data_IF_258370800795
#
_entry.id   IF_258370800795
#
_cell.length_a   1.000
_cell.length_b   1.000
_cell.length_c   1.000
_cell.angle_alpha   90.00
_cell.angle_beta   90.00
_cell.angle_gamma   90.00
#
_symmetry.space_group_name_H-M   'P 1'
#
loop_
_entity.id
_entity.type
_entity.pdbx_description
1 polymer ?
#
# COMPACT_ATOMS: atom_id res chain seq x y z
N UNK A 1 -46.96 35.21 10.28
CA UNK A 1 -45.87 35.19 9.89
C UNK A 1 -45.26 33.77 9.92
N UNK A 2 -43.88 33.83 9.54
CA UNK A 2 -43.73 32.57 8.87
C UNK A 2 -42.13 32.71 9.71
N UNK A 3 -41.75 31.78 10.66
CA UNK A 3 -40.49 31.75 11.36
C UNK A 3 -39.47 30.24 11.40
N UNK A 4 -38.77 30.09 10.91
CA UNK A 4 -37.78 29.05 11.15
C UNK A 4 -36.84 28.92 12.75
N UNK A 5 -36.67 27.83 13.24
CA UNK A 5 -35.77 27.24 14.25
C UNK A 5 -34.44 27.81 13.70
N UNK A 6 -33.83 27.22 12.61
CA UNK A 6 -32.67 27.49 12.28
C UNK A 6 -33.29 28.33 10.26
N UNK A 7 -32.16 29.21 9.57
CA UNK A 7 -32.43 29.42 8.24
C UNK A 7 -31.15 28.94 7.25
N UNK A 8 -29.75 28.68 7.92
CA UNK A 8 -28.90 28.14 7.71
C UNK A 8 -28.24 26.59 7.87
N UNK A 9 -28.22 26.12 6.90
CA UNK A 9 -28.01 24.66 7.46
C UNK A 9 -26.76 24.00 6.71
N UNK A 10 -25.85 23.44 7.35
CA UNK A 10 -24.84 22.52 6.86
C UNK A 10 -24.86 21.28 7.53
N UNK A 11 -24.91 20.71 6.69
CA UNK A 11 -25.35 18.85 6.64
C UNK A 11 -23.93 17.91 6.22
N UNK A 12 -23.93 17.25 6.25
CA UNK A 12 -22.92 15.94 6.22
C UNK A 12 -23.04 15.44 4.64
N UNK A 13 -21.10 15.74 4.19
CA UNK A 13 -21.34 15.04 3.12
C UNK A 13 -21.80 13.03 2.71
N UNK A 14 -21.61 12.60 3.90
CA UNK A 14 -22.34 11.00 3.71
C UNK A 14 -23.74 11.12 3.95
N UNK A 15 -24.80 12.32 4.00
CA UNK A 15 -26.16 12.13 3.79
C UNK A 15 -26.07 12.37 5.05
N UNK A 16 -27.42 13.22 5.27
CA UNK A 16 -27.86 14.03 6.49
C UNK A 16 -29.30 14.12 7.06
N UNK A 17 -29.97 14.46 7.55
CA UNK A 17 -30.86 14.86 7.93
C UNK A 17 -31.35 15.59 8.88
N UNK A 18 -32.02 16.77 8.75
CA UNK A 18 -32.07 17.77 10.04
C UNK A 18 -33.67 18.18 9.98
N UNK A 19 -34.36 18.34 11.35
CA UNK A 19 -35.45 19.00 11.61
C UNK A 19 -35.77 20.21 11.76
N UNK A 20 -36.34 21.09 11.36
CA UNK A 20 -36.56 22.40 11.25
C UNK A 20 -37.81 22.52 11.97
N UNK A 21 -38.14 22.88 13.09
CA UNK A 21 -39.46 23.93 13.31
C UNK A 21 -40.04 25.04 12.79
N UNK A 22 -40.86 25.21 12.03
CA UNK A 22 -41.74 26.16 11.40
C UNK A 22 -42.70 26.35 12.44
N UNK A 23 -42.78 28.06 12.76
CA UNK A 23 -43.52 28.72 13.17
C UNK A 23 -44.41 29.52 11.98
N UNK A 24 -45.20 29.25 11.62
CA UNK A 24 -46.55 29.55 10.59
C UNK A 24 -48.20 29.72 11.19
N UNK A 25 -48.52 30.95 11.04
CA UNK A 25 -50.06 31.71 11.19
C UNK A 25 -50.94 30.58 10.28
N UNK A 26 -50.88 30.46 9.46
CA UNK A 26 -51.87 29.36 8.30
C UNK A 26 -51.25 28.12 7.65
N UNK A 27 -51.73 27.71 7.38
CA UNK A 27 -51.20 26.29 6.04
C UNK A 27 -49.61 26.45 5.35
N UNK A 28 -49.31 26.24 5.61
CA UNK A 28 -47.53 26.76 4.63
C UNK A 28 -47.37 25.64 4.03
N UNK A 29 -46.52 25.50 2.71
CA UNK A 29 -45.73 24.46 2.15
C UNK A 29 -44.11 24.99 1.95
N UNK A 30 -43.86 23.68 1.20
CA UNK A 30 -42.53 23.60 1.46
C UNK A 30 -42.08 23.07 -0.09
N UNK A 31 -40.94 23.18 -0.35
CA UNK A 31 -40.38 22.61 -1.82
C UNK A 31 -38.75 23.18 -1.39
N UNK A 32 -38.03 21.74 -2.30
CA UNK A 32 -36.59 21.79 -2.50
C UNK A 32 -36.54 22.34 -3.61
N UNK A 33 -34.63 22.71 -3.95
CA UNK A 33 -34.84 23.52 -5.13
C UNK A 33 -33.76 22.73 -5.95
N UNK A 34 -33.49 21.48 -5.36
CA UNK A 34 -32.31 20.27 -5.92
C UNK A 34 -32.64 19.10 -5.64
N UNK A 35 -32.57 18.52 -6.45
CA UNK A 35 -33.12 17.12 -6.42
C UNK A 35 -32.31 16.46 -5.46
N UNK A 36 -31.13 16.57 -5.04
CA UNK A 36 -30.07 16.05 -3.73
C UNK A 36 -30.78 16.39 -2.46
N UNK A 37 -31.56 17.36 -2.38
CA UNK A 37 -32.29 17.52 -1.46
C UNK A 37 -33.88 17.40 -0.76
N UNK A 38 -33.69 16.62 -0.47
CA UNK A 38 -35.48 16.26 -0.46
C UNK A 38 -36.28 16.22 0.73
N UNK A 39 -37.18 16.67 1.13
CA UNK A 39 -37.95 17.35 1.87
C UNK A 39 -39.22 16.55 2.23
N UNK A 40 -39.74 16.70 3.63
CA UNK A 40 -41.12 15.81 3.71
C UNK A 40 -41.50 16.92 5.23
N UNK A 41 -43.01 16.60 5.40
CA UNK A 41 -43.57 17.44 6.36
C UNK A 41 -43.46 16.61 7.79
N UNK A 42 -43.05 16.98 9.08
CA UNK A 42 -43.38 15.67 10.28
C UNK A 42 -44.84 15.45 10.18
N UNK A 43 -44.57 14.49 11.18
CA UNK A 43 -45.99 14.27 11.80
C UNK A 43 -46.56 15.26 12.30
N UNK A 44 -46.13 16.24 13.24
CA UNK A 44 -46.44 17.25 13.96
C UNK A 44 -46.48 18.46 12.82
N UNK A 45 -47.67 18.93 12.05
CA UNK A 45 -47.64 19.88 11.45
C UNK A 45 -46.76 21.33 11.50
N UNK A 46 -46.27 21.45 12.26
CA UNK A 46 -44.84 22.48 12.51
C UNK A 46 -43.32 21.86 12.60
N UNK A 47 -42.79 20.60 11.89
CA UNK A 47 -42.10 20.16 11.81
C UNK A 47 -41.58 19.96 9.94
N UNK A 48 -40.35 20.79 9.57
CA UNK A 48 -40.20 20.14 8.35
C UNK A 48 -38.61 19.55 8.39
N UNK A 49 -39.28 18.43 7.63
CA UNK A 49 -37.85 17.50 7.51
C UNK A 49 -36.85 17.71 6.22
N UNK A 50 -36.00 17.74 6.70
CA UNK A 50 -35.06 18.25 5.23
C UNK A 50 -33.82 16.90 5.20
N UNK A 51 -33.65 16.06 3.78
CA UNK A 51 -32.63 15.36 3.91
C UNK A 51 -32.25 15.05 2.69
N UNK A 52 -30.96 15.25 3.08
CA UNK A 52 -29.78 15.31 1.79
C UNK A 52 -29.01 13.83 1.39
N UNK A 53 -28.87 13.41 0.13
CA UNK A 53 -28.37 12.23 -0.28
C UNK A 53 -26.97 12.29 0.22
N UNK A 54 -26.20 11.92 -0.02
CA UNK A 54 -24.57 11.55 -0.02
C UNK A 54 -23.90 12.08 -1.22
N UNK A 55 -23.01 13.47 -0.86
CA UNK A 55 -22.52 13.73 -1.98
C UNK A 55 -21.10 13.15 -2.43
N UNK A 56 -20.78 12.98 -3.60
CA UNK A 56 -19.60 12.62 -4.46
C UNK A 56 -18.73 13.83 -5.38
N UNK A 57 -18.95 15.16 -4.64
CA UNK A 57 -18.08 15.94 -5.05
C UNK A 57 -17.21 16.29 -3.81
N UNK A 58 -16.09 16.85 -4.25
CA UNK A 58 -15.56 16.83 -3.13
C UNK A 58 -15.50 19.00 -2.80
N UNK A 59 -16.17 19.31 -3.26
CA UNK A 59 -16.54 20.67 -3.16
C UNK A 59 -18.20 20.56 -1.95
N UNK A 60 -17.90 21.68 -1.24
CA UNK A 60 -19.34 21.69 -0.66
C UNK A 60 -20.02 22.65 -1.72
N UNK A 61 -21.71 22.04 -1.74
CA UNK A 61 -23.18 22.21 -2.58
C UNK A 61 -23.93 23.11 -1.76
N UNK A 62 -24.69 23.77 -2.21
CA UNK A 62 -25.82 24.58 -1.78
C UNK A 62 -26.99 24.47 -2.49
N UNK A 63 -28.38 24.49 -2.00
CA UNK A 63 -29.55 24.71 -2.45
C UNK A 63 -30.35 25.90 -1.23
N UNK A 64 -31.53 26.20 -1.71
CA UNK A 64 -32.33 26.62 -0.92
C UNK A 64 -33.60 25.86 -0.98
N UNK A 65 -34.14 25.78 0.19
CA UNK A 65 -35.44 25.39 0.61
C UNK A 65 -36.38 26.40 0.64
N UNK A 66 -37.57 26.36 -0.42
CA UNK A 66 -38.83 27.35 -0.33
C UNK A 66 -39.80 27.23 0.39
N UNK A 67 -40.10 27.56 1.20
CA UNK A 67 -41.31 27.65 2.09
C UNK A 67 -42.42 29.09 1.99
N UNK A 68 -43.47 28.60 1.71
CA UNK A 68 -44.72 29.22 1.33
C UNK A 68 -45.90 29.54 2.29
N UNK A 69 -46.22 30.78 3.41
CA UNK A 69 -47.18 30.71 3.88
C UNK A 69 -48.50 32.28 3.69
N UNK A 70 -49.22 31.90 2.53
CA UNK A 70 -49.94 32.90 2.06
C UNK A 70 -49.40 33.47 1.40
N UNK A 71 -48.87 35.11 1.08
CA UNK A 71 -48.40 35.85 0.53
C UNK A 71 -46.90 35.71 0.89
N UNK A 72 -46.24 35.18 2.07
CA UNK A 72 -45.18 35.28 2.97
C UNK A 72 -44.88 33.56 2.32
N UNK A 73 -43.18 34.25 1.75
CA UNK A 73 -42.08 33.29 0.94
C UNK A 73 -41.05 33.36 1.97
N UNK A 74 -40.25 32.39 2.80
CA UNK A 74 -39.01 32.47 3.30
C UNK A 74 -38.30 31.48 2.56
N UNK A 75 -36.90 31.82 2.57
CA UNK A 75 -35.82 30.48 1.98
C UNK A 75 -35.29 30.20 3.06
N UNK A 76 -34.91 29.25 3.25
CA UNK A 76 -33.81 28.12 3.96
C UNK A 76 -32.72 27.74 3.33
N UNK A 77 -31.66 28.33 3.47
CA UNK A 77 -30.25 28.44 2.90
C UNK A 77 -29.98 26.27 3.76
N UNK A 78 -29.68 25.75 2.60
CA UNK A 78 -28.94 24.32 2.55
C UNK A 78 -27.48 23.76 2.34
N UNK A 79 -26.64 24.04 3.34
CA UNK A 79 -25.49 23.88 2.44
C UNK A 79 -25.08 22.22 2.86
N UNK A 80 -24.24 21.40 1.81
CA UNK A 80 -23.59 20.22 2.09
C UNK A 80 -22.09 20.45 1.81
N UNK A 81 -21.19 19.75 3.29
CA UNK A 81 -19.93 19.53 2.94
C UNK A 81 -19.37 18.91 1.68
N UNK A 82 -18.85 18.70 1.13
CA UNK A 82 -17.76 18.30 0.26
C UNK A 82 -17.24 16.94 0.73
N UNK A 83 -17.05 16.03 -0.07
CA UNK A 83 -16.54 14.21 0.32
C UNK A 83 -14.88 14.59 0.44
N UNK A 84 -14.53 14.30 1.45
CA UNK A 84 -13.29 13.81 2.28
C UNK A 84 -13.23 12.24 1.93
N UNK A 85 -11.69 11.78 1.16
CA UNK A 85 -11.39 10.36 1.45
C UNK A 85 -9.98 10.37 0.88
N UNK A 86 -8.97 10.39 1.96
CA UNK A 86 -7.60 10.41 2.16
C UNK A 86 -7.17 9.75 2.23
N UNK A 87 -6.28 8.15 1.92
CA UNK A 87 -5.01 7.70 2.02
C UNK A 87 -3.52 8.02 2.21
N UNK A 88 -3.05 7.40 3.56
CA UNK A 88 -1.67 7.57 3.28
C UNK A 88 -1.04 7.56 1.81
N UNK A 89 -0.21 8.30 0.89
CA UNK A 89 0.18 8.32 -0.28
C UNK A 89 0.71 7.25 -0.93
N UNK A 90 1.64 6.59 0.63
CA UNK A 90 2.97 6.17 0.21
C UNK A 90 2.03 4.47 0.35
N UNK A 91 1.46 4.20 0.93
CA UNK A 91 0.72 3.18 1.03
C UNK A 91 -0.38 2.51 0.04
N UNK A 92 0.29 2.60 -1.09
CA UNK A 92 -0.57 1.20 -2.04
C UNK A 92 -0.34 0.16 -2.17
N UNK A 93 0.65 -0.76 -1.98
CA UNK A 93 0.48 -1.58 -1.19
C UNK A 93 0.57 -2.03 0.34
N UNK A 94 0.44 -2.90 0.69
CA UNK A 94 0.50 -3.40 2.03
C UNK A 94 0.77 -4.93 1.53
N UNK A 95 2.25 -4.74 2.63
CA UNK A 95 3.56 -5.66 2.14
C UNK A 95 3.80 -6.27 3.72
N UNK A 96 3.40 -7.95 3.22
CA UNK A 96 3.64 -8.64 4.87
C UNK A 96 4.82 -9.84 4.61
N UNK A 97 6.00 -10.38 5.32
CA UNK A 97 6.20 -10.89 5.66
C UNK A 97 5.54 -12.28 5.34
N UNK A 98 6.41 -13.62 5.50
CA UNK A 98 6.30 -15.11 5.24
C UNK A 98 5.37 -15.04 6.63
N UNK A 99 6.02 -14.92 7.96
CA UNK A 99 5.12 -15.25 8.75
C UNK A 99 4.21 -13.89 9.27
N UNK A 100 3.19 -14.64 9.84
CA UNK A 100 2.22 -13.59 10.45
C UNK A 100 2.91 -11.85 11.13
N UNK A 101 2.08 -11.39 10.85
CA UNK A 101 2.39 -9.83 10.43
C UNK A 101 1.22 -8.61 10.27
N UNK A 102 1.52 -7.98 10.88
CA UNK A 102 0.78 -6.38 10.49
C UNK A 102 0.66 -5.49 10.05
N UNK A 103 0.05 -4.84 9.26
CA UNK A 103 0.07 -3.41 8.57
C UNK A 103 -1.22 -2.71 9.21
N UNK A 104 -0.58 -1.76 9.26
CA UNK A 104 -1.83 -0.56 9.57
C UNK A 104 -1.74 0.86 8.73
N UNK A 105 -3.31 1.30 7.51
CA UNK A 105 -3.69 2.10 6.82
C UNK A 105 -4.48 3.37 7.52
N UNK A 106 -3.87 3.96 7.56
CA UNK A 106 -4.52 5.17 8.14
C UNK A 106 -5.63 5.71 6.91
N UNK A 107 -6.84 5.62 7.25
CA UNK A 107 -7.94 7.17 6.64
C UNK A 107 -8.52 7.85 6.67
N UNK A 108 -8.66 8.87 6.44
CA UNK A 108 -9.14 9.93 6.76
C UNK A 108 -10.30 10.56 5.72
N UNK A 109 -11.54 10.53 6.10
CA UNK A 109 -12.79 10.72 5.68
C UNK A 109 -13.83 10.86 6.75
N UNK A 110 -14.80 11.46 5.76
CA UNK A 110 -16.38 12.49 6.48
C UNK A 110 -17.12 11.75 6.10
N UNK A 111 -17.13 10.14 5.27
CA UNK A 111 -17.89 9.24 4.24
C UNK A 111 -17.74 8.13 5.20
N UNK A 112 -19.45 6.97 5.15
CA UNK A 112 -18.98 5.92 5.54
C UNK A 112 -18.45 5.17 4.53
N UNK A 113 -17.33 4.13 5.03
CA UNK A 113 -16.81 3.52 4.09
C UNK A 113 -17.00 1.41 4.37
N UNK A 114 -16.73 0.97 3.20
CA UNK A 114 -16.39 -0.76 3.47
C UNK A 114 -15.34 -1.31 2.92
N UNK A 115 -14.53 -1.65 3.43
CA UNK A 115 -13.84 -2.62 3.04
C UNK A 115 -14.07 -4.01 2.74
N UNK A 116 -13.58 -4.46 1.50
CA UNK A 116 -13.47 -5.91 0.57
C UNK A 116 -12.60 -6.42 0.34
N UNK A 117 -12.29 -7.26 0.73
CA UNK A 117 -11.28 -8.63 0.39
C UNK A 117 -11.37 -9.26 -0.42
N UNK A 118 -10.73 -9.70 -1.57
CA UNK A 118 -11.05 -10.42 -2.64
C UNK A 118 -10.50 -11.54 -2.58
N UNK A 119 -9.62 -12.12 -2.16
CA UNK A 119 -9.08 -13.04 -1.37
C UNK A 119 -10.19 -13.95 -0.33
N UNK A 120 -10.58 -14.88 -0.68
CA UNK A 120 -11.20 -15.30 0.29
C UNK A 120 -10.87 -16.69 1.31
N UNK A 121 -9.55 -17.51 1.25
CA UNK A 121 -8.76 -18.33 1.84
C UNK A 121 -8.65 -17.74 3.41
N UNK A 122 -8.91 -16.37 3.50
CA UNK A 122 -9.15 -16.07 5.20
C UNK A 122 -7.51 -15.66 5.64
N UNK A 123 -6.54 -15.47 4.66
CA UNK A 123 -4.72 -15.43 4.71
C UNK A 123 -4.93 -13.94 5.37
N UNK A 124 -5.88 -13.40 4.92
CA UNK A 124 -5.53 -11.58 5.35
C UNK A 124 -7.10 -11.26 5.79
N UNK A 125 -6.72 -10.46 6.82
CA UNK A 125 -8.29 -9.95 7.37
C UNK A 125 -7.69 -8.57 7.77
N UNK A 126 -8.60 -7.78 8.13
CA UNK A 126 -9.11 -6.40 8.55
C UNK A 126 -9.64 -6.30 10.11
N UNK A 127 -9.46 -5.71 10.65
CA UNK A 127 -10.17 -4.98 12.14
C UNK A 127 -11.24 -4.80 11.78
N UNK A 128 -11.76 -3.88 11.18
CA UNK A 128 -13.01 -3.33 10.36
C UNK A 128 -13.41 -3.42 8.89
N UNK A 129 -14.67 -4.12 8.39
CA UNK A 129 -14.75 -4.17 7.59
C UNK A 129 -15.90 -3.27 6.80
N UNK A 130 -16.58 -2.57 7.76
CA UNK A 130 -17.23 -1.17 8.05
C UNK A 130 -17.06 0.08 8.95
N UNK A 131 -17.27 1.47 8.76
CA UNK A 131 -17.12 2.66 9.41
C UNK A 131 -17.95 3.88 8.70
N UNK A 132 -17.25 4.67 9.84
CA UNK A 132 -18.04 6.00 9.04
C UNK A 132 -16.91 7.30 9.60
N UNK A 133 -16.01 7.81 9.05
CA UNK A 133 -15.23 8.86 9.56
C UNK A 133 -14.03 8.29 9.40
N UNK A 134 -12.83 8.78 10.40
CA UNK A 134 -11.39 8.46 10.09
C UNK A 134 -11.33 7.03 10.74
N UNK A 135 -10.32 6.27 10.02
CA UNK A 135 -9.90 5.21 10.92
C UNK A 135 -8.73 4.79 10.92
N UNK A 136 -7.82 3.86 11.53
CA UNK A 136 -6.79 3.07 11.58
C UNK A 136 -7.27 1.49 11.24
N UNK A 137 -7.04 1.53 10.13
CA UNK A 137 -7.44 -0.18 9.20
C UNK A 137 -6.38 -1.24 9.42
N UNK A 138 -6.58 -2.29 10.54
CA UNK A 138 -5.38 -3.18 10.87
C UNK A 138 -5.64 -4.29 10.04
N UNK A 139 -4.89 -4.43 9.55
CA UNK A 139 -4.36 -5.43 8.51
C UNK A 139 -3.47 -6.91 9.18
N UNK A 140 -4.02 -8.02 9.59
CA UNK A 140 -3.43 -8.81 9.69
C UNK A 140 -2.96 -10.32 9.15
N UNK A 141 -2.00 -10.71 8.22
CA UNK A 141 -1.60 -12.00 8.03
C UNK A 141 -1.20 -13.27 8.71
N UNK A 142 -1.95 -14.14 7.77
CA UNK A 142 -1.66 -15.89 8.46
C UNK A 142 -0.46 -15.87 8.37
N UNK A 143 -0.18 -16.97 8.15
CA UNK A 143 1.72 -17.73 8.28
C UNK A 143 1.47 -17.80 6.52
N UNK A 144 2.34 -18.07 5.74
CA UNK A 144 2.64 -18.63 4.45
C UNK A 144 3.35 -19.44 4.04
N UNK A 145 2.72 -20.96 5.02
CA UNK A 145 3.57 -22.34 4.53
C UNK A 145 3.65 -22.49 2.48
N UNK A 146 3.18 -21.40 2.09
CA UNK A 146 2.98 -21.82 0.43
C UNK A 146 5.02 -21.48 0.06
N UNK A 147 5.13 -21.97 -0.78
CA UNK A 147 6.67 -21.94 -1.99
C UNK A 147 6.26 -20.38 -2.06
N UNK A 148 5.39 -20.13 -3.01
CA UNK A 148 5.87 -18.35 -3.19
C UNK A 148 4.73 -17.78 -2.54
N UNK A 149 4.84 -16.26 -2.83
CA UNK A 149 4.38 -15.49 -2.60
C UNK A 149 2.65 -15.47 -3.00
N UNK A 150 2.10 -14.55 -2.02
CA UNK A 150 0.90 -14.27 -2.40
C UNK A 150 -0.14 -13.66 -2.55
N UNK A 151 -1.18 -12.68 -3.57
CA UNK A 151 -1.54 -11.53 -3.33
C UNK A 151 -2.95 -11.20 -2.81
N UNK A 152 -3.61 -10.90 -2.67
CA UNK A 152 -4.51 -10.16 -2.30
C UNK A 152 -4.90 -8.57 -2.51
N UNK A 153 -6.71 -8.44 -3.54
CA UNK A 153 -6.78 -6.89 -4.01
C UNK A 153 -7.60 -6.37 -2.53
N UNK A 154 -7.28 -5.41 -1.90
CA UNK A 154 -8.25 -4.36 -1.02
C UNK A 154 -9.20 -3.48 -1.75
N UNK A 155 -10.38 -3.62 -1.52
CA UNK A 155 -11.27 -2.07 -2.08
C UNK A 155 -11.58 -1.75 -0.70
N UNK A 156 -11.56 -0.35 -0.65
CA UNK A 156 -12.03 0.42 0.45
C UNK A 156 -13.19 1.22 -0.68
N UNK A 157 -14.23 1.15 -0.21
CA UNK A 157 -16.29 2.03 -0.83
C UNK A 157 -16.32 2.48 -0.30
N UNK A 158 -16.13 4.11 -0.63
CA UNK A 158 -16.63 5.11 -0.49
C UNK A 158 -18.01 6.04 -1.01
N UNK A 159 -18.82 6.54 -0.81
CA UNK A 159 -19.80 6.72 -1.94
C UNK A 159 -20.00 6.05 -3.10
N UNK A 160 -20.04 6.17 -3.91
CA UNK A 160 -20.12 5.54 -5.68
C UNK A 160 -18.51 4.98 -5.76
N UNK A 161 -17.26 5.49 -4.82
CA UNK A 161 -15.81 5.69 -5.43
C UNK A 161 -15.34 4.25 -4.41
N UNK A 162 -14.07 4.20 -5.17
CA UNK A 162 -13.20 3.08 -4.51
C UNK A 162 -12.18 3.33 -4.75
N UNK A 163 -10.81 2.97 -3.28
CA UNK A 163 -9.52 2.64 -3.50
C UNK A 163 -9.53 0.95 -3.80
N UNK A 164 -8.18 0.89 -4.39
CA UNK A 164 -7.72 -0.17 -4.74
C UNK A 164 -6.59 -0.49 -4.83
N UNK A 165 -6.10 -1.47 -2.91
CA UNK A 165 -4.79 -1.75 -2.91
C UNK A 165 -4.43 -2.82 -3.45
N UNK A 166 -3.21 -3.63 -3.26
CA UNK A 166 -2.50 -4.46 -3.08
C UNK A 166 -2.30 -5.15 -2.16
N UNK A 167 -2.24 -6.36 -1.72
CA UNK A 167 -1.78 -6.82 -0.07
C UNK A 167 -0.88 -7.86 -0.78
N UNK A 168 0.39 -8.24 -0.47
CA UNK A 168 1.25 -8.86 -0.92
C UNK A 168 2.12 -9.80 0.14
N UNK A 169 2.10 -11.03 0.17
CA UNK A 169 2.70 -11.62 1.55
C UNK A 169 4.17 -12.74 0.78
N UNK A 170 4.80 -12.17 1.60
CA UNK A 170 6.47 -13.28 0.90
C UNK A 170 5.66 -14.82 1.24
N UNK A 171 6.44 -15.55 0.56
CA UNK A 171 6.29 -16.94 -0.32
C UNK A 171 7.87 -17.56 0.76
N UNK A 172 7.64 -19.05 0.96
CA UNK A 172 8.83 -19.41 1.41
C UNK A 172 9.90 -19.93 0.51
N UNK A 173 9.88 -19.46 -0.59
CA UNK A 173 11.02 -19.37 -1.82
C UNK A 173 10.84 -17.88 -2.24
N UNK A 174 11.90 -17.36 -2.05
CA UNK A 174 12.25 -16.07 -2.49
C UNK A 174 12.16 -16.21 -4.35
N UNK A 175 11.25 -15.36 -4.63
CA UNK A 175 11.29 -15.44 -6.44
C UNK A 175 12.26 -14.69 -6.67
N UNK A 176 13.17 -14.82 -8.14
CA UNK A 176 13.63 -14.55 -9.22
C UNK A 176 13.83 -12.87 -9.09
N UNK A 177 14.99 -11.84 -8.33
CA UNK A 177 14.95 -10.95 -8.48
C UNK A 177 14.33 -10.01 -7.17
N UNK A 178 13.62 -11.03 -6.47
CA UNK A 178 13.25 -10.31 -4.95
C UNK A 178 14.48 -9.81 -3.82
N UNK A 179 14.37 -8.87 -3.74
CA UNK A 179 15.18 -7.68 -3.08
C UNK A 179 14.72 -7.86 -1.61
N UNK A 180 15.41 -8.57 -0.35
CA UNK A 180 15.61 -8.27 0.72
C UNK A 180 16.67 -7.19 1.38
N UNK A 181 16.36 -6.07 2.18
CA UNK A 181 17.05 -5.72 3.33
C UNK A 181 17.56 -6.02 3.96
N UNK A 182 18.75 -6.12 4.61
CA UNK A 182 19.43 -7.40 6.32
C UNK A 182 19.87 -5.87 6.93
N UNK A 183 20.32 -4.71 6.03
CA UNK A 183 20.67 -3.36 6.90
C UNK A 183 20.23 -2.38 6.10
N UNK A 184 19.30 -1.22 6.13
CA UNK A 184 19.57 -0.18 5.62
C UNK A 184 19.00 1.23 6.38
N UNK A 185 20.26 2.08 6.54
CA UNK A 185 20.20 2.63 7.78
C UNK A 185 20.70 4.15 7.09
N UNK A 186 21.17 3.76 6.09
CA UNK A 186 21.26 5.39 5.09
C UNK A 186 20.85 4.95 3.54
N UNK A 187 20.41 6.65 3.17
CA UNK A 187 20.07 6.97 1.88
C UNK A 187 21.23 6.71 0.88
N UNK A 188 21.02 5.77 0.32
CA UNK A 188 21.73 5.03 -0.60
C UNK A 188 23.10 5.96 -1.36
N UNK A 189 22.81 6.70 -1.69
CA UNK A 189 24.36 7.81 -2.05
C UNK A 189 25.33 8.45 -1.04
N UNK A 190 24.65 8.07 -0.23
CA UNK A 190 25.58 7.95 1.49
C UNK A 190 25.62 6.60 2.30
N UNK A 191 25.76 5.96 2.04
CA UNK A 191 25.81 4.39 2.30
C UNK A 191 27.17 3.93 1.37
N UNK A 192 27.64 2.99 1.75
CA UNK A 192 28.18 1.67 1.33
C UNK A 192 27.42 0.66 1.27
N UNK A 193 27.02 0.44 -0.03
CA UNK A 193 25.82 -0.35 -0.48
C UNK A 193 26.43 -2.00 -0.66
N UNK A 194 26.56 -2.84 0.50
CA UNK A 194 26.31 -4.46 -0.17
C UNK A 194 25.18 -4.90 -0.90
N UNK A 195 25.79 -5.73 -1.81
CA UNK A 195 24.72 -6.31 -2.80
C UNK A 195 25.13 -8.24 -2.58
N UNK A 196 24.38 -8.91 -2.08
CA UNK A 196 24.57 -10.25 -2.37
C UNK A 196 23.43 -10.52 -3.33
N UNK A 197 24.25 -11.69 -4.35
CA UNK A 197 24.22 -11.67 -5.44
C UNK A 197 24.40 -13.21 -5.60
N UNK A 198 23.85 -14.22 -5.73
CA UNK A 198 24.34 -15.98 -5.62
C UNK A 198 24.04 -16.08 -7.39
N UNK A 199 25.26 -17.20 -7.92
CA UNK A 199 24.78 -17.74 -8.68
C UNK A 199 25.06 -19.44 -7.99
N UNK A 200 24.03 -20.53 -9.20
CA UNK A 200 24.12 -21.70 -8.85
C UNK A 200 23.74 -22.44 -7.31
N UNK A 201 22.38 -21.03 -6.93
CA UNK A 201 21.26 -21.01 -6.23
C UNK A 201 20.01 -21.69 -7.08
N UNK A 202 19.66 -22.90 -6.80
CA UNK A 202 18.54 -23.51 -7.13
C UNK A 202 17.03 -23.13 -6.52
N UNK A 203 15.67 -23.14 -7.37
CA UNK A 203 14.70 -22.45 -5.70
C UNK A 203 14.50 -23.19 -4.71
N UNK A 204 15.38 -24.17 -4.06
CA UNK A 204 15.08 -24.85 -2.70
C UNK A 204 16.20 -24.07 -2.38
N UNK A 205 16.78 -23.57 -2.61
CA UNK A 205 18.15 -22.92 -1.89
C UNK A 205 17.77 -21.44 -1.86
N UNK A 206 17.07 -21.14 -2.60
CA UNK A 206 16.42 -19.36 -2.17
C UNK A 206 15.14 -19.73 -1.17
N UNK A 207 14.83 -20.48 0.06
CA UNK A 207 13.83 -20.52 0.74
C UNK A 207 14.50 -19.80 1.80
N UNK A 208 13.35 -18.92 2.56
CA UNK A 208 13.13 -17.59 2.95
C UNK A 208 13.89 -18.46 4.58
N UNK A 209 14.98 -17.48 5.32
CA UNK A 209 15.03 -18.19 6.67
C UNK A 209 16.23 -19.22 6.81
N UNK A 210 15.78 -20.47 5.73
CA UNK A 210 16.79 -21.84 6.01
C UNK A 210 17.28 -22.38 4.73
N UNK A 211 17.18 -21.92 3.69
CA UNK A 211 17.83 -21.61 2.42
C UNK A 211 19.48 -21.48 2.41
N UNK A 212 20.07 -22.01 1.48
CA UNK A 212 21.71 -22.04 1.44
C UNK A 212 21.95 -20.84 0.94
N UNK A 213 20.87 -19.95 0.39
CA UNK A 213 21.22 -18.40 -0.31
C UNK A 213 21.10 -17.35 0.99
N UNK A 214 20.55 -17.47 1.88
CA UNK A 214 19.91 -17.45 3.11
C UNK A 214 21.30 -17.52 3.96
N UNK A 215 21.11 -18.42 4.66
CA UNK A 215 22.44 -18.69 4.87
C UNK A 215 23.86 -18.30 5.06
N UNK A 216 24.39 -18.46 3.74
CA UNK A 216 25.60 -17.92 2.57
C UNK A 216 25.56 -16.24 3.17
N UNK A 217 24.50 -15.66 2.97
CA UNK A 217 24.67 -14.08 2.96
C UNK A 217 24.74 -14.09 4.60
N UNK A 218 24.16 -14.59 5.42
CA UNK A 218 24.47 -14.34 6.90
C UNK A 218 25.10 -14.47 7.38
N UNK A 219 25.89 -15.73 7.12
CA UNK A 219 27.67 -16.36 7.55
C UNK A 219 28.81 -15.17 6.62
N UNK A 220 28.38 -14.48 5.37
CA UNK A 220 29.33 -13.77 5.11
C UNK A 220 28.86 -12.25 5.33
N UNK A 221 27.51 -11.74 5.99
CA UNK A 221 27.59 -10.68 7.19
C UNK A 221 28.21 -10.70 8.32
N UNK A 222 28.14 -11.95 8.82
CA UNK A 222 29.15 -11.79 10.01
C UNK A 222 30.25 -12.00 10.39
N UNK A 223 30.80 -12.49 9.30
CA UNK A 223 32.52 -12.83 8.88
C UNK A 223 33.04 -11.37 8.63
N UNK A 224 32.40 -10.35 7.85
CA UNK A 224 32.18 -9.05 7.18
C UNK A 224 32.86 -8.60 8.56
N UNK A 225 31.85 -8.45 9.19
CA UNK A 225 31.34 -7.57 10.57
C UNK A 225 32.45 -7.91 11.56
N UNK A 226 33.10 -8.86 11.40
CA UNK A 226 34.10 -9.54 12.84
C UNK A 226 35.72 -8.26 12.60
N UNK A 227 35.60 -8.01 11.43
CA UNK A 227 36.82 -7.39 10.83
C UNK A 227 36.89 -6.46 10.84
N UNK A 228 37.75 -5.56 11.45
CA UNK A 228 38.31 -3.89 11.29
C UNK A 228 38.99 -3.91 9.93
N UNK A 229 38.26 -2.58 9.49
CA UNK A 229 37.36 -1.46 9.88
C UNK A 229 35.99 -1.49 9.86
N UNK A 230 35.76 -2.58 9.31
CA UNK A 230 34.28 -3.12 8.69
C UNK A 230 33.33 -3.09 10.15
N UNK A 231 33.27 -3.67 11.10
CA UNK A 231 33.13 -3.53 12.62
C UNK A 231 32.58 -2.55 13.07
N UNK A 232 33.88 -1.56 12.97
CA UNK A 232 33.70 0.00 13.56
C UNK A 232 32.52 0.85 12.83
N UNK A 233 32.80 0.52 11.43
CA UNK A 233 32.09 1.16 10.08
C UNK A 233 30.80 0.70 10.34
N UNK A 234 30.32 -0.30 10.82
CA UNK A 234 28.74 -1.19 10.30
C UNK A 234 27.62 0.02 9.70
N UNK A 235 27.61 1.23 10.72
CA UNK A 235 26.20 2.02 10.51
C UNK A 235 26.43 2.67 9.48
N UNK A 236 27.85 2.37 8.46
CA UNK A 236 27.89 3.00 7.30
C UNK A 236 27.23 2.03 6.02
N UNK A 237 27.11 0.99 6.52
CA UNK A 237 26.65 0.03 5.59
C UNK A 237 24.84 -0.09 5.55
N UNK A 238 24.31 -0.63 3.75
CA UNK A 238 23.72 -1.04 3.50
C UNK A 238 23.44 -2.72 2.97
N UNK A 239 23.24 -3.04 3.08
CA UNK A 239 22.96 -5.09 3.12
C UNK A 239 21.83 -5.36 2.40
N UNK A 240 22.24 -5.50 1.46
CA UNK A 240 20.18 -6.18 0.05
C UNK A 240 21.35 -7.36 -0.22
N UNK A 241 19.90 -8.40 -0.33
CA UNK A 241 20.51 -9.45 -1.27
C UNK A 241 19.42 -10.09 -1.92
N UNK A 242 19.38 -10.09 -2.78
CA UNK A 242 18.38 -10.43 -4.77
C UNK A 242 18.65 -11.45 -4.54
N UNK A 243 17.53 -12.82 -4.68
CA UNK A 243 17.58 -13.73 -4.97
C UNK A 243 17.97 -13.84 -6.44
N UNK A 244 18.40 -15.09 -7.20
CA UNK A 244 19.08 -15.18 -8.40
C UNK A 244 18.81 -16.62 -8.73
N UNK A 245 17.69 -17.08 -8.93
CA UNK A 245 17.81 -18.67 -9.68
C UNK A 245 18.11 -19.11 -10.60
N UNK A 246 19.04 -19.82 -9.90
CA UNK A 246 20.04 -20.73 -10.99
C UNK A 246 19.08 -22.22 -11.21
N UNK A 247 19.38 -22.64 -12.70
CA UNK A 247 18.80 -24.11 -13.25
C UNK A 247 19.40 -25.05 -12.69
N UNK A 248 20.38 -25.15 -12.24
CA UNK A 248 21.18 -26.32 -11.76
C UNK A 248 22.37 -25.42 -10.36
N UNK A 249 22.80 -26.26 -9.82
CA UNK A 249 23.51 -26.09 -8.35
C UNK A 249 24.93 -25.52 -8.70
N UNK A 250 25.47 -26.37 -10.14
CA UNK A 250 26.88 -25.96 -10.35
C UNK A 250 26.95 -25.12 -11.23
N UNK A 251 28.22 -24.69 -11.07
CA UNK A 251 28.78 -23.46 -11.96
C UNK A 251 29.91 -24.28 -13.02
N UNK A 252 29.17 -23.46 -14.45
CA UNK A 252 30.12 -24.78 -15.41
C UNK A 252 31.55 -24.46 -15.50
N UNK A 253 32.69 -25.28 -15.89
CA UNK A 253 33.93 -25.14 -16.49
C UNK A 253 34.23 -24.38 -17.50
N UNK A 254 32.75 -24.27 -18.70
CA UNK A 254 33.15 -23.75 -19.61
C UNK A 254 32.25 -22.70 -20.22
N UNK A 255 32.34 -21.73 -20.69
CA UNK A 255 32.15 -20.65 -21.08
C UNK A 255 30.47 -20.41 -21.26
N UNK A 256 29.40 -20.29 -20.81
CA UNK A 256 28.03 -20.80 -21.69
C UNK A 256 28.05 -19.61 -22.63
N UNK A 257 27.00 -20.36 -23.35
CA UNK A 257 26.45 -19.57 -24.57
C UNK A 257 24.72 -18.87 -24.21
N UNK A 258 24.36 -18.03 -24.60
CA UNK A 258 23.36 -17.02 -24.03
C UNK A 258 21.78 -18.27 -24.17
N UNK A 259 22.24 -19.17 -24.63
CA UNK A 259 21.16 -20.76 -24.48
C UNK A 259 21.21 -22.24 -23.86
N UNK A 260 23.04 -21.68 -23.36
CA UNK A 260 22.88 -22.63 -22.75
C UNK A 260 23.59 -22.61 -21.06
N UNK A 261 23.21 -20.93 -20.56
CA UNK A 261 23.41 -20.36 -19.62
C UNK A 261 22.57 -21.40 -18.05
N UNK A 262 23.27 -22.01 -17.30
CA UNK A 262 22.51 -22.36 -16.29
C UNK A 262 22.24 -21.58 -15.30
N UNK A 263 22.79 -20.37 -15.23
CA UNK A 263 22.86 -18.99 -14.32
C UNK A 263 22.82 -17.77 -14.72
N UNK A 264 22.18 -17.17 -13.56
CA UNK A 264 21.68 -15.58 -14.31
C UNK A 264 22.99 -14.45 -14.42
N UNK A 265 23.92 -14.90 -13.90
CA UNK A 265 25.30 -14.22 -14.25
C UNK A 265 26.16 -14.80 -15.01
N UNK A 266 25.59 -15.67 -15.73
CA UNK A 266 26.51 -16.56 -16.77
C UNK A 266 28.26 -16.67 -16.32
N UNK A 267 28.07 -17.32 -14.70
CA UNK A 267 29.34 -17.14 -14.24
C UNK A 267 29.89 -18.73 -14.24
N UNK A 268 31.13 -18.88 -15.01
CA UNK A 268 31.93 -19.80 -15.11
C UNK A 268 33.47 -20.18 -14.74
N UNK A 269 34.00 -21.35 -14.46
CA UNK A 269 35.44 -21.22 -14.24
C UNK A 269 36.22 -21.02 -15.44
N UNK A 270 37.40 -20.20 -15.40
CA UNK A 270 38.20 -19.69 -16.60
C UNK A 270 39.46 -20.77 -16.24
N UNK A 271 40.20 -20.70 -14.91
CA UNK A 271 41.11 -21.48 -14.73
C UNK A 271 40.79 -22.22 -13.64
N UNK A 272 40.89 -23.82 -13.23
CA UNK A 272 40.92 -24.31 -12.11
C UNK A 272 42.05 -25.15 -12.00
N UNK A 273 43.23 -24.62 -11.05
CA UNK A 273 44.50 -25.47 -10.67
C UNK A 273 44.41 -25.37 -9.22
N UNK A 274 45.49 -25.96 -9.09
CA UNK A 274 46.09 -26.15 -7.61
C UNK A 274 46.51 -25.32 -6.58
N UNK A 275 46.80 -24.01 -7.48
CA UNK A 275 46.84 -23.12 -6.67
C UNK A 275 46.10 -21.36 -6.87
N UNK A 276 45.59 -21.57 -8.19
CA UNK A 276 44.50 -20.45 -8.61
C UNK A 276 43.14 -20.94 -8.92
N UNK A 277 41.95 -20.36 -8.70
CA UNK A 277 40.55 -20.61 -9.32
C UNK A 277 40.04 -19.13 -9.70
N UNK A 278 40.09 -19.07 -11.33
CA UNK A 278 39.04 -17.49 -11.75
C UNK A 278 37.84 -18.12 -11.71
N UNK A 279 36.57 -16.96 -11.54
CA UNK A 279 35.61 -16.97 -12.17
C UNK A 279 35.59 -15.53 -13.40
N UNK A 280 34.94 -16.24 -14.02
CA UNK A 280 34.17 -14.92 -15.15
C UNK A 280 32.65 -14.77 -15.08
N UNK A 281 32.26 -13.75 -15.00
CA UNK A 281 30.71 -13.75 -14.93
C UNK A 281 30.30 -12.41 -15.89
N UNK A 282 29.08 -12.33 -16.13
CA UNK A 282 28.21 -10.94 -17.23
C UNK A 282 27.93 -10.03 -15.98
N UNK A 283 29.08 -8.78 -16.13
CA UNK A 283 28.53 -7.80 -15.38
C UNK A 283 27.46 -6.79 -15.79
N UNK A 284 26.69 -7.11 -17.10
CA UNK A 284 25.36 -6.43 -17.20
C UNK A 284 24.60 -7.15 -16.71
N UNK A 285 24.29 -8.35 -16.66
CA UNK A 285 23.46 -9.26 -15.93
C UNK A 285 23.41 -8.75 -14.09
N UNK A 286 24.88 -8.78 -13.61
CA UNK A 286 24.86 -8.33 -12.64
C UNK A 286 23.96 -6.69 -12.16
N UNK A 287 24.30 -6.09 -13.04
CA UNK A 287 24.23 -4.42 -13.12
C UNK A 287 22.17 -4.24 -12.91
N UNK A 288 21.96 -5.38 -13.92
CA UNK A 288 20.28 -5.26 -14.20
C UNK A 288 19.64 -5.92 -12.87
N UNK A 289 20.63 -6.78 -12.10
CA UNK A 289 19.74 -7.21 -10.79
C UNK A 289 19.73 -6.35 -9.99
N UNK A 290 20.88 -5.22 -9.57
CA UNK A 290 21.19 -4.20 -8.83
C UNK A 290 19.83 -3.11 -8.72
N UNK A 291 19.80 -2.87 -10.23
CA UNK A 291 19.26 -1.85 -10.49
C UNK A 291 17.31 -1.81 -10.43
N UNK A 292 17.26 -3.15 -9.57
CA UNK A 292 16.01 -2.79 -9.01
C UNK A 292 15.38 -3.16 -7.43
N UNK A 293 17.08 -2.80 -7.27
CA UNK A 293 16.85 -1.88 -5.67
C UNK A 293 16.40 0.18 -5.81
N UNK A 294 15.15 -0.14 -5.30
CA UNK A 294 14.64 1.17 -5.43
C UNK A 294 15.58 2.14 -4.99
N UNK A 295 15.39 3.26 -6.09
CA UNK A 295 16.84 4.69 -5.99
C UNK A 295 17.88 3.99 -6.15
N UNK A 296 18.24 2.93 -6.56
CA UNK A 296 19.83 2.67 -7.28
C UNK A 296 19.92 3.29 -8.30
N UNK A 297 20.86 4.01 -8.96
CA UNK A 297 21.18 4.53 -9.68
C UNK A 297 22.59 4.24 -10.12
N UNK A 298 22.79 4.20 -11.75
CA UNK A 298 24.21 4.02 -12.11
C UNK A 298 25.14 4.58 -11.55
N UNK A 299 25.50 5.59 -11.42
CA UNK A 299 26.35 6.68 -10.31
C UNK A 299 26.39 6.00 -8.71
N UNK A 300 25.67 5.72 -8.35
CA UNK A 300 25.28 4.76 -7.12
C UNK A 300 25.70 3.53 -7.10
N UNK A 301 25.83 3.03 -8.16
CA UNK A 301 26.21 1.35 -8.44
C UNK A 301 27.63 1.50 -8.61
N UNK A 302 28.31 2.21 -9.27
CA UNK A 302 29.97 2.65 -9.64
C UNK A 302 30.17 2.99 -8.36
N UNK A 303 29.95 3.50 -7.70
CA UNK A 303 31.01 4.25 -6.68
C UNK A 303 30.70 3.98 -4.79
N UNK A 304 29.44 3.78 -4.82
CA UNK A 304 28.84 3.26 -3.66
C UNK A 304 28.43 2.07 -3.46
N UNK A 305 28.48 0.80 -4.51
CA UNK A 305 28.61 -0.55 -4.31
C UNK A 305 29.06 -1.34 -4.72
N UNK A 306 29.51 -2.74 -3.80
CA UNK A 306 29.50 -2.94 -3.81
C UNK A 306 29.51 -4.78 -3.97
N UNK A 307 28.84 -5.57 -5.14
CA UNK A 307 28.50 -7.10 -5.37
C UNK A 307 29.28 -8.04 -5.35
#
# INVERSE_FOLDING_TARGET
SLVFSNDDLLLKAAGDTAVIDVTAGSHWNAESMADWCTIKKGVNKGKLIICVAPSDDIYERGTAVKVTCGDNIVRLSVRQNGMVFEVEEDKKNLDFNRKPSTEVLKIRTNMAWKVEIADKSGWLQVSDTIGTGNADLVFNSSDNSQAYERTSVVRIHYGIRSVKLTATQEGGIRQDGHIKAHLSNRPLDKALNLVFLGDGFIAEDLITETGAFEQAVEEACEALFEIEPYKTYKDYFNIYSIASESKQREIPSVAPTTSSATTPFYTYFTEMNTFQTKLSYSKPSIEAYCSKILGMTTDILERNTVV
#
